data_IF_323496708579
#
_entry.id   IF_323496708579
#
_cell.length_a   1.000
_cell.length_b   1.000
_cell.length_c   1.000
_cell.angle_alpha   90.00
_cell.angle_beta   90.00
_cell.angle_gamma   90.00
#
_symmetry.space_group_name_H-M   'P 1'
#
loop_
_entity.id
_entity.type
_entity.pdbx_description
1 polymer ?
#
# COMPACT_ATOMS: atom_id res chain seq x y z
N UNK A 1 1.55 25.70 11.63
CA UNK A 1 1.20 25.79 10.71
C UNK A 1 1.63 24.30 10.15
N UNK A 2 1.22 23.33 10.98
CA UNK A 2 0.68 21.82 11.03
C UNK A 2 -0.24 21.14 10.71
N UNK A 3 -1.52 21.53 10.30
CA UNK A 3 -3.11 21.38 10.14
C UNK A 3 -2.73 20.94 8.82
N UNK A 4 -2.06 21.18 7.72
CA UNK A 4 -2.08 20.87 6.19
C UNK A 4 -1.39 19.69 6.23
N UNK A 5 -0.29 19.21 6.57
CA UNK A 5 -0.16 17.66 6.14
C UNK A 5 -1.34 16.64 7.08
N UNK A 6 -1.82 16.78 8.14
CA UNK A 6 -2.92 15.90 8.73
C UNK A 6 -4.08 15.57 7.69
N UNK A 7 -4.25 16.95 6.86
CA UNK A 7 -5.50 16.43 6.35
C UNK A 7 -5.18 16.13 4.51
N UNK A 8 -4.29 15.92 4.65
CA UNK A 8 -3.72 15.41 3.01
C UNK A 8 -3.51 13.59 3.39
N UNK A 9 -3.26 13.41 4.51
CA UNK A 9 -3.00 11.84 4.67
C UNK A 9 -4.57 11.10 4.88
N UNK A 10 -5.00 11.60 5.49
CA UNK A 10 -6.77 11.43 5.54
C UNK A 10 -7.41 11.31 4.47
N UNK A 11 -7.42 12.60 3.59
CA UNK A 11 -8.22 12.52 2.40
C UNK A 11 -8.13 11.48 1.62
N UNK A 12 -6.51 11.31 1.06
CA UNK A 12 -6.71 10.40 -0.11
C UNK A 12 -7.04 8.44 0.55
N UNK A 13 -6.98 8.41 2.17
CA UNK A 13 -7.68 7.02 2.41
C UNK A 13 -8.94 7.10 2.49
N UNK A 14 -10.01 8.08 2.58
CA UNK A 14 -11.20 8.50 2.47
C UNK A 14 -11.82 8.24 0.98
N UNK A 15 -11.14 8.49 0.03
CA UNK A 15 -11.07 8.52 -1.30
C UNK A 15 -11.18 7.64 -1.66
N UNK A 16 -9.95 6.09 -0.96
CA UNK A 16 -9.61 5.21 -1.91
C UNK A 16 -10.72 4.00 -1.10
N UNK A 17 -11.49 4.57 -0.11
CA UNK A 17 -12.60 3.70 0.66
C UNK A 17 -13.90 3.45 -0.35
N UNK A 18 -13.86 4.65 -1.44
CA UNK A 18 -15.01 4.69 -2.23
C UNK A 18 -15.10 3.85 -3.30
N UNK A 19 -13.87 2.58 -4.00
CA UNK A 19 -13.65 2.47 -4.60
C UNK A 19 -14.07 0.89 -5.01
N UNK A 20 -13.82 0.21 -3.29
CA UNK A 20 -14.49 -1.07 -3.39
C UNK A 20 -15.80 -0.97 -2.26
N UNK A 21 -16.33 -1.38 -2.47
CA UNK A 21 -18.09 -1.12 -2.10
C UNK A 21 -17.47 -1.43 -0.23
N UNK A 22 -18.02 -0.67 0.84
CA UNK A 22 -17.39 -0.95 1.87
C UNK A 22 -18.53 -2.58 2.25
N UNK A 23 -17.74 -2.30 3.22
CA UNK A 23 -17.79 -3.93 3.83
C UNK A 23 -18.80 -4.41 5.06
N UNK A 24 -19.90 -4.78 5.40
CA UNK A 24 -20.61 -5.18 6.60
C UNK A 24 -19.74 -5.84 7.56
N UNK A 25 -19.13 -5.60 8.52
CA UNK A 25 -18.16 -6.60 9.14
C UNK A 25 -19.00 -6.17 10.64
N UNK A 26 -18.85 -7.77 11.36
CA UNK A 26 -19.06 -8.00 12.91
C UNK A 26 -17.80 -7.56 13.68
N UNK A 27 -18.40 -7.25 14.59
CA UNK A 27 -16.54 -7.26 16.06
C UNK A 27 -16.13 -8.33 15.93
N UNK A 28 -14.96 -8.90 16.50
CA UNK A 28 -14.52 -9.72 16.38
C UNK A 28 -15.03 -10.98 17.49
N UNK A 29 -14.92 -12.04 17.20
CA UNK A 29 -15.56 -12.85 18.46
C UNK A 29 -14.97 -12.82 19.89
N UNK A 30 -13.49 -12.49 19.78
CA UNK A 30 -13.02 -11.71 20.86
C UNK A 30 -13.28 -10.62 21.92
N UNK A 31 -13.92 -9.59 20.78
CA UNK A 31 -14.22 -8.94 21.37
C UNK A 31 -16.07 -8.79 21.88
N UNK A 32 -16.73 -9.39 21.14
CA UNK A 32 -17.97 -9.55 20.92
C UNK A 32 -18.61 -10.54 22.52
N UNK A 33 -17.33 -11.55 22.92
CA UNK A 33 -17.66 -12.02 24.21
C UNK A 33 -17.06 -11.03 25.72
N UNK A 34 -16.27 -10.55 25.06
CA UNK A 34 -15.61 -9.27 26.20
C UNK A 34 -16.60 -8.61 26.48
N UNK A 35 -17.32 -7.57 25.41
CA UNK A 35 -18.73 -7.22 26.02
C UNK A 35 -19.58 -7.16 25.67
N UNK A 36 -19.76 -8.61 25.47
CA UNK A 36 -21.20 -8.77 25.46
C UNK A 36 -22.05 -8.18 24.59
N UNK A 37 -21.74 -7.76 23.29
CA UNK A 37 -22.03 -7.19 22.20
C UNK A 37 -21.54 -7.38 21.13
N UNK A 38 -23.18 -7.61 20.10
CA UNK A 38 -23.07 -8.30 18.87
C UNK A 38 -23.36 -6.85 17.68
N UNK A 39 -21.99 -6.13 17.45
CA UNK A 39 -22.36 -4.79 16.71
C UNK A 39 -21.76 -5.50 14.91
N UNK A 40 -22.37 -4.81 14.16
CA UNK A 40 -21.69 -4.68 12.53
C UNK A 40 -21.91 -3.37 12.20
N UNK A 41 -20.85 -3.10 11.82
CA UNK A 41 -20.41 -1.92 11.47
C UNK A 41 -20.08 -1.75 9.80
N UNK A 42 -20.19 -0.51 8.47
CA UNK A 42 -19.47 -0.36 7.79
C UNK A 42 -18.13 -0.35 7.70
N UNK A 43 -16.76 -1.12 7.07
CA UNK A 43 -15.80 -1.11 7.27
C UNK A 43 -15.05 -0.84 5.71
N UNK A 44 -13.99 -0.52 5.47
CA UNK A 44 -13.51 -0.48 4.51
C UNK A 44 -12.61 -2.16 4.08
N UNK A 45 -13.40 -2.22 2.48
CA UNK A 45 -12.40 -3.25 2.03
C UNK A 45 -11.43 -4.20 2.50
N UNK A 46 -11.10 -5.47 2.46
CA UNK A 46 -10.07 -5.78 2.49
C UNK A 46 -9.08 -5.44 1.47
N UNK A 47 -9.04 -5.02 0.80
CA UNK A 47 -8.35 -4.73 -0.44
C UNK A 47 -7.96 -3.35 0.04
N UNK A 48 -8.66 -2.31 0.26
CA UNK A 48 -8.33 -1.08 0.59
C UNK A 48 -6.91 -1.28 1.69
N UNK A 49 -7.78 -1.80 2.79
CA UNK A 49 -7.00 -1.86 4.23
C UNK A 49 -5.62 -2.43 3.61
N UNK A 50 -5.60 -3.26 3.18
CA UNK A 50 -3.84 -4.27 2.98
C UNK A 50 -3.47 -3.41 1.34
N UNK A 51 -4.23 -2.72 0.57
CA UNK A 51 -3.02 -1.96 -0.55
C UNK A 51 -2.62 -0.72 0.53
N UNK A 52 -3.05 0.06 1.35
CA UNK A 52 -2.56 0.77 2.55
C UNK A 52 -1.52 0.66 3.37
N UNK A 53 -1.88 -0.77 4.13
CA UNK A 53 -0.47 -1.32 4.52
C UNK A 53 0.48 -2.01 3.59
N UNK A 54 0.45 -2.06 2.78
CA UNK A 54 1.19 -2.81 1.83
C UNK A 54 2.66 -1.50 1.56
N UNK A 55 2.11 -0.15 1.26
CA UNK A 55 2.69 0.76 0.54
C UNK A 55 3.39 1.49 2.08
N UNK A 56 2.89 1.26 3.43
CA UNK A 56 3.29 1.54 4.39
C UNK A 56 4.54 0.57 4.65
N UNK A 57 4.36 -0.98 4.78
CA UNK A 57 5.15 -1.80 4.89
C UNK A 57 6.25 -1.67 4.13
N UNK A 58 6.18 -1.25 2.68
CA UNK A 58 7.54 -0.67 2.17
C UNK A 58 8.22 -0.04 2.19
N UNK A 59 7.46 1.31 2.63
CA UNK A 59 7.97 2.74 2.82
C UNK A 59 8.97 2.30 4.33
N UNK A 60 8.41 2.36 5.50
CA UNK A 60 8.47 2.40 6.83
C UNK A 60 9.63 1.07 7.06
N UNK A 61 8.96 0.23 6.50
CA UNK A 61 9.49 -0.85 7.15
C UNK A 61 9.64 -1.63 8.52
N UNK A 62 8.34 -0.95 9.53
CA UNK A 62 8.31 -1.06 10.85
C UNK A 62 7.89 -2.35 11.54
N UNK A 63 8.06 -2.84 12.05
CA UNK A 63 7.75 -4.47 12.65
C UNK A 63 6.82 -4.40 12.84
N UNK A 64 5.59 -3.85 12.92
CA UNK A 64 4.16 -3.21 13.00
C UNK A 64 3.57 -3.95 11.40
N UNK A 65 4.43 -3.00 10.62
CA UNK A 65 3.64 -3.14 8.92
C UNK A 65 4.05 -4.41 8.45
N UNK A 66 5.23 -4.75 8.95
CA UNK A 66 5.37 -5.83 8.15
C UNK A 66 5.08 -7.80 9.51
N UNK A 67 4.51 -7.43 10.74
CA UNK A 67 3.64 -8.32 10.99
C UNK A 67 1.77 -8.00 10.29
N UNK A 68 1.62 -6.97 10.18
CA UNK A 68 0.39 -6.83 9.17
C UNK A 68 0.78 -7.79 8.06
N UNK A 69 1.65 -7.67 7.31
CA UNK A 69 1.74 -8.61 5.89
C UNK A 69 2.36 -10.12 5.97
N UNK A 70 2.49 -11.03 7.26
CA UNK A 70 2.61 -11.94 8.02
C UNK A 70 1.27 -12.35 8.22
N UNK A 71 0.30 -11.83 8.69
CA UNK A 71 -1.12 -12.21 8.76
C UNK A 71 -1.54 -12.19 7.64
N UNK A 72 -1.59 -11.05 6.66
CA UNK A 72 -2.14 -11.32 5.41
C UNK A 72 -1.33 -12.14 4.92
N UNK A 73 -0.42 -12.73 4.37
CA UNK A 73 0.11 -14.15 4.08
C UNK A 73 -0.11 -15.23 4.37
N UNK A 74 -0.42 -15.19 5.46
CA UNK A 74 -1.44 -16.27 6.36
C UNK A 74 -2.92 -16.59 6.43
N UNK A 75 -3.33 -15.96 5.79
CA UNK A 75 -4.83 -16.05 6.01
C UNK A 75 -5.27 -15.67 4.48
N UNK A 76 -4.99 -14.82 3.93
CA UNK A 76 -5.47 -13.99 2.60
C UNK A 76 -4.52 -14.52 0.72
N UNK A 77 -3.49 -14.35 1.39
CA UNK A 77 -2.02 -13.70 0.48
C UNK A 77 -2.12 -13.15 -0.20
N UNK A 78 -1.78 -13.10 -1.19
CA UNK A 78 -1.87 -11.61 -2.20
C UNK A 78 -2.60 -11.95 -3.82
N UNK A 79 -3.85 -11.57 -3.51
CA UNK A 79 -5.00 -11.72 -4.22
C UNK A 79 -4.48 -10.68 -5.75
N UNK A 80 -5.27 -10.93 -6.70
CA UNK A 80 -5.76 -9.74 -7.91
C UNK A 80 -6.18 -8.60 -7.43
N UNK A 81 -7.29 -8.73 -6.70
CA UNK A 81 -7.66 -7.63 -6.06
C UNK A 81 -7.30 -6.56 -5.23
N UNK A 82 -6.25 -7.16 -3.91
CA UNK A 82 -5.27 -6.63 -3.00
C UNK A 82 -4.24 -6.12 -3.68
N UNK A 83 -3.50 -6.78 -4.50
CA UNK A 83 -2.55 -6.71 -5.55
C UNK A 83 -3.38 -4.62 -6.56
N UNK A 84 -4.48 -5.10 -7.59
CA UNK A 84 -4.81 -3.71 -7.45
C UNK A 84 -5.23 -2.68 -6.96
N UNK A 85 -5.31 -2.93 -5.77
CA UNK A 85 -5.78 -1.68 -4.34
C UNK A 85 -4.39 -1.09 -4.36
N UNK A 86 -3.33 -2.10 -3.88
CA UNK A 86 -1.91 -1.55 -3.70
C UNK A 86 -1.19 -0.99 -4.97
N UNK A 87 -1.84 -0.92 -5.94
CA UNK A 87 -1.08 -0.30 -7.82
C UNK A 87 -1.81 0.89 -7.62
N UNK A 88 -3.10 0.94 -7.13
CA UNK A 88 -3.47 2.71 -6.80
C UNK A 88 -2.91 3.53 -5.59
N UNK A 89 -2.45 2.59 -4.32
CA UNK A 89 -2.11 3.23 -3.43
C UNK A 89 -0.44 3.60 -3.67
N UNK A 90 0.11 2.74 -4.64
CA UNK A 90 1.60 2.93 -5.48
C UNK A 90 1.63 4.20 -6.15
N UNK A 91 0.43 4.51 -6.33
CA UNK A 91 0.73 5.35 -7.58
C UNK A 91 0.38 6.95 -7.39
N UNK A 92 -0.73 6.65 -5.69
CA UNK A 92 -0.33 8.09 -5.24
C UNK A 92 0.69 8.37 -3.99
N UNK A 93 1.20 7.03 -3.80
CA UNK A 93 2.58 7.83 -2.85
C UNK A 93 2.94 8.18 -2.85
N UNK A 94 4.12 9.56 -1.84
CA UNK A 94 4.43 10.48 -2.46
C UNK A 94 6.01 9.85 -2.53
N UNK A 95 6.63 8.91 -2.17
CA UNK A 95 7.91 8.36 -2.65
C UNK A 95 7.96 7.66 -4.22
N UNK A 96 9.15 7.61 -4.85
CA UNK A 96 9.37 7.74 -6.15
C UNK A 96 8.61 5.88 -5.88
N UNK A 97 7.61 5.92 -6.93
CA UNK A 97 7.45 4.38 -7.00
C UNK A 97 8.12 3.17 -7.01
N UNK A 98 9.38 3.41 -8.02
CA UNK A 98 10.58 2.69 -8.00
C UNK A 98 11.35 2.09 -6.59
N UNK A 99 11.37 3.07 -6.27
CA UNK A 99 11.99 2.95 -4.62
C UNK A 99 11.33 2.61 -3.37
N UNK A 100 9.48 2.04 -3.68
CA UNK A 100 8.59 1.29 -3.01
C UNK A 100 9.19 0.07 -3.43
N UNK A 101 9.04 -0.44 -4.57
CA UNK A 101 8.84 -1.64 -5.85
C UNK A 101 10.38 -2.41 -5.25
N UNK A 102 11.47 -1.33 -4.97
CA UNK A 102 12.93 -2.27 -4.89
C UNK A 102 13.50 -1.37 -3.78
N UNK A 103 12.61 -1.49 -2.50
CA UNK A 103 13.30 -0.54 -1.44
C UNK A 103 14.55 -1.23 -0.69
N UNK A 104 15.46 -0.27 -0.28
CA UNK A 104 16.77 -0.61 0.43
C UNK A 104 16.44 -0.82 2.07
N UNK A 105 16.48 -1.70 2.32
CA UNK A 105 16.00 -2.83 3.36
C UNK A 105 16.59 -2.17 4.64
N UNK A 106 15.89 -1.78 5.63
CA UNK A 106 16.27 -0.83 7.33
C UNK A 106 17.02 -2.23 7.69
N UNK A 107 17.65 -1.35 8.56
CA UNK A 107 17.70 -2.13 9.96
C UNK A 107 16.62 -2.36 11.06
N UNK A 108 16.19 -3.06 11.32
CA UNK A 108 14.47 -2.65 12.52
C UNK A 108 15.03 -3.47 13.49
N UNK A 109 15.97 -3.49 14.21
CA UNK A 109 16.11 -4.33 15.15
C UNK A 109 15.98 -3.88 16.24
N UNK A 110 16.33 -2.39 16.50
CA UNK A 110 16.39 -1.28 17.62
C UNK A 110 14.54 -0.69 17.73
N UNK A 111 13.96 -0.94 16.51
CA UNK A 111 12.69 -0.69 16.25
C UNK A 111 11.71 -1.91 17.11
N UNK A 112 12.11 -3.07 16.32
CA UNK A 112 11.46 -4.39 16.94
C UNK A 112 11.95 -4.05 18.47
N UNK A 113 13.06 -3.73 18.75
CA UNK A 113 12.95 -4.21 20.84
C UNK A 113 12.03 -3.27 21.66
N UNK A 114 12.46 -1.74 20.90
CA UNK A 114 11.20 -0.82 21.71
C UNK A 114 9.99 -0.88 21.24
N UNK A 115 9.61 -1.29 20.28
CA UNK A 115 8.32 -0.97 19.77
C UNK A 115 7.26 -1.65 19.31
N UNK A 116 7.31 -3.06 19.39
CA UNK A 116 6.97 -4.27 19.04
C UNK A 116 7.18 -5.55 20.16
N UNK A 117 8.55 -5.66 20.28
CA UNK A 117 8.71 -6.72 21.25
C UNK A 117 7.59 -6.86 22.35
N UNK A 118 6.84 -8.24 22.61
CA UNK A 118 5.69 -8.26 23.39
C UNK A 118 4.48 -7.88 23.08
N UNK A 119 3.94 -7.24 21.62
CA UNK A 119 2.87 -7.26 21.42
C UNK A 119 2.17 -8.22 20.98
N UNK A 120 2.54 -9.27 21.07
CA UNK A 120 1.99 -10.38 20.27
C UNK A 120 1.92 -11.05 21.16
N UNK A 121 0.73 -11.75 20.81
CA UNK A 121 0.44 -13.39 21.74
C UNK A 121 1.14 -14.06 21.61
N UNK A 122 2.22 -14.62 20.58
CA UNK A 122 3.09 -15.57 20.39
C UNK A 122 4.28 -14.53 19.90
N UNK A 123 5.52 -15.48 20.28
CA UNK A 123 6.25 -14.48 19.94
C UNK A 123 7.06 -14.36 18.60
N UNK A 124 7.21 -13.24 17.82
CA UNK A 124 7.32 -13.27 16.39
C UNK A 124 8.81 -12.48 16.44
N UNK A 125 9.86 -13.15 16.23
CA UNK A 125 11.04 -12.69 15.83
C UNK A 125 11.44 -12.22 14.39
N UNK A 126 12.47 -10.99 15.04
CA UNK A 126 12.77 -9.97 13.89
C UNK A 126 12.89 -10.92 12.87
N UNK A 127 13.87 -11.73 12.65
CA UNK A 127 14.42 -12.41 11.35
C UNK A 127 13.10 -12.95 10.61
N UNK A 128 11.93 -13.00 11.33
CA UNK A 128 10.77 -13.68 10.72
C UNK A 128 9.94 -11.91 9.76
N UNK A 129 10.09 -10.94 10.55
CA UNK A 129 9.50 -10.00 9.93
C UNK A 129 10.45 -9.58 8.92
N UNK A 130 11.55 -10.11 8.70
CA UNK A 130 12.68 -9.58 7.94
C UNK A 130 12.45 -10.49 6.17
N UNK A 131 12.16 -11.93 6.69
CA UNK A 131 11.78 -13.04 5.95
C UNK A 131 10.46 -11.85 4.47
N UNK A 132 9.60 -12.00 5.85
CA UNK A 132 7.96 -11.33 5.53
C UNK A 132 8.31 -10.12 4.64
N UNK A 133 8.93 -9.27 4.94
CA UNK A 133 9.53 -8.26 3.73
C UNK A 133 9.88 -8.39 2.67
N UNK A 134 11.37 -9.42 2.52
CA UNK A 134 11.60 -10.20 1.52
C UNK A 134 10.64 -10.57 0.66
N UNK A 135 9.98 -11.52 1.32
CA UNK A 135 8.48 -12.16 0.54
C UNK A 135 7.32 -10.96 -0.17
N UNK A 136 7.70 -9.96 0.69
CA UNK A 136 6.72 -8.96 0.10
C UNK A 136 7.11 -8.15 -1.45
N UNK A 137 8.42 -8.02 -1.15
CA UNK A 137 9.03 -7.42 -2.36
C UNK A 137 9.26 -8.35 -3.41
N UNK A 138 9.18 -9.49 -3.20
CA UNK A 138 9.28 -10.60 -4.26
C UNK A 138 8.02 -11.17 -4.96
N UNK A 139 6.61 -11.34 -3.99
CA UNK A 139 5.68 -11.44 -4.34
C UNK A 139 5.06 -10.52 -5.08
N UNK A 140 5.06 -8.83 -4.67
CA UNK A 140 4.61 -8.32 -5.45
C UNK A 140 5.21 -8.29 -6.86
N UNK A 141 6.40 -7.98 -6.97
CA UNK A 141 7.15 -7.81 -8.59
C UNK A 141 7.27 -9.25 -8.97
N UNK A 142 6.75 -10.47 -8.69
CA UNK A 142 6.64 -11.36 -9.51
C UNK A 142 5.11 -11.20 -10.12
N UNK A 143 4.10 -11.10 -9.05
CA UNK A 143 2.71 -11.13 -9.38
C UNK A 143 2.02 -9.99 -10.36
N UNK A 144 2.76 -8.55 -10.47
CA UNK A 144 2.62 -7.59 -11.44
C UNK A 144 2.00 -7.96 -12.74
N UNK A 145 0.99 -8.03 -12.97
CA UNK A 145 0.47 -8.09 -14.35
C UNK A 145 0.94 -7.04 -15.36
N UNK A 146 0.37 -7.62 -16.68
CA UNK A 146 0.75 -6.49 -17.91
C UNK A 146 0.07 -5.04 -17.40
N UNK A 147 -1.06 -4.93 -17.38
CA UNK A 147 -2.00 -4.06 -17.19
C UNK A 147 -1.77 -3.02 -15.29
N UNK A 148 -1.16 -3.41 -14.86
CA UNK A 148 -0.96 -3.33 -13.53
C UNK A 148 0.22 -1.76 -14.14
N UNK A 149 1.59 -2.97 -14.17
CA UNK A 149 2.91 -2.58 -14.90
C UNK A 149 2.27 -1.32 -15.88
N UNK A 150 1.57 -1.33 -16.95
CA UNK A 150 1.25 -0.21 -17.75
C UNK A 150 0.49 1.06 -17.02
N UNK A 151 -0.62 0.84 -16.21
CA UNK A 151 -0.77 1.62 -15.55
C UNK A 151 -0.09 2.60 -14.52
N UNK A 152 0.92 2.01 -14.04
CA UNK A 152 2.16 2.94 -13.34
C UNK A 152 3.01 3.28 -13.92
N UNK A 153 3.60 2.79 -15.16
CA UNK A 153 3.78 3.55 -16.50
C UNK A 153 3.66 4.86 -16.93
N UNK A 154 2.08 4.88 -17.30
CA UNK A 154 0.96 5.64 -17.67
C UNK A 154 0.73 7.08 -16.58
N UNK A 155 1.07 6.86 -15.43
CA UNK A 155 0.85 7.21 -14.50
C UNK A 155 1.98 8.71 -14.36
N UNK A 156 3.06 7.49 -14.18
CA UNK A 156 4.89 7.96 -14.59
C UNK A 156 4.96 9.15 -15.53
N UNK A 157 4.22 8.33 -16.58
CA UNK A 157 4.54 9.14 -17.89
C UNK A 157 3.62 10.92 -18.04
N UNK A 158 2.59 10.61 -16.84
CA UNK A 158 1.98 11.61 -16.68
C UNK A 158 0.66 11.66 -17.80
N UNK A 159 0.65 10.61 -18.64
CA UNK A 159 -0.20 10.17 -19.76
C UNK A 159 -1.37 8.73 -19.05
N UNK A 160 -1.98 9.14 -18.03
CA UNK A 160 -3.06 7.91 -17.45
C UNK A 160 -4.09 7.31 -18.15
N UNK A 161 -3.32 6.08 -18.23
CA UNK A 161 -4.40 4.93 -19.36
C UNK A 161 -5.59 3.89 -18.39
N UNK A 162 -6.40 4.99 -17.42
CA UNK A 162 -7.28 5.14 -16.50
C UNK A 162 -7.99 3.37 -16.81
N UNK A 163 -8.51 2.98 -17.40
CA UNK A 163 -9.15 1.93 -17.62
C UNK A 163 -8.17 0.72 -17.19
N UNK A 164 -6.93 0.85 -17.41
CA UNK A 164 -6.03 -0.39 -17.52
C UNK A 164 -6.05 -1.37 -16.05
N UNK A 165 -6.80 -0.88 -15.04
CA UNK A 165 -7.07 -1.18 -13.72
C UNK A 165 -8.13 -2.10 -13.60
N UNK A 166 -9.34 -1.29 -14.79
CA UNK A 166 -10.99 -1.98 -14.57
C UNK A 166 -11.29 -1.47 -13.29
N UNK A 167 -10.95 -0.77 -12.56
CA UNK A 167 -11.46 0.33 -11.70
C UNK A 167 -12.08 1.36 -11.61
N UNK A 168 -13.14 1.78 -11.68
CA UNK A 168 -14.23 2.71 -11.88
C UNK A 168 -13.68 3.95 -11.12
N UNK A 169 -13.84 5.41 -11.97
CA UNK A 169 -13.62 6.57 -10.48
C UNK A 169 -12.19 6.87 -10.58
N UNK A 170 -11.06 6.36 -10.87
CA UNK A 170 -9.67 6.01 -10.63
C UNK A 170 -9.33 7.98 -11.22
N UNK A 171 -9.61 8.09 -12.40
CA UNK A 171 -9.59 9.54 -12.48
C UNK A 171 -10.08 11.03 -11.63
N UNK A 172 -10.81 10.52 -10.95
CA UNK A 172 -11.93 11.22 -9.72
C UNK A 172 -10.64 11.85 -8.62
N UNK A 173 -9.93 10.34 -8.61
CA UNK A 173 -9.11 10.55 -7.39
C UNK A 173 -8.28 11.81 -7.05
N UNK A 174 -8.52 12.63 -6.07
CA UNK A 174 -7.72 13.76 -5.74
C UNK A 174 -6.23 13.30 -5.74
N UNK A 175 -5.45 12.34 -4.81
CA UNK A 175 -4.58 11.67 -4.91
C UNK A 175 -3.37 11.48 -6.42
N UNK A 176 -4.19 10.96 -7.22
CA UNK A 176 -3.77 10.51 -8.70
C UNK A 176 -3.82 11.68 -9.56
N UNK A 177 -4.60 12.64 -9.00
CA UNK A 177 -4.50 14.21 -9.36
C UNK A 177 -3.75 14.68 -9.32
N UNK A 178 -3.47 14.84 -7.55
CA UNK A 178 -2.19 15.54 -7.18
C UNK A 178 -0.64 14.90 -7.13
N UNK A 179 -0.85 13.89 -7.48
CA UNK A 179 0.37 13.14 -8.22
C UNK A 179 1.04 13.48 -9.74
N UNK A 180 -0.68 13.68 -10.33
CA UNK A 180 -0.01 14.33 -12.04
C UNK A 180 -0.01 15.34 -12.16
N UNK A 181 -0.24 16.50 -10.77
CA UNK A 181 -0.04 17.63 -11.14
C UNK A 181 1.49 18.13 -11.07
N UNK A 182 2.13 17.17 -9.93
CA UNK A 182 3.18 17.39 -9.46
C UNK A 182 4.05 17.31 -10.39
N UNK A 183 4.10 15.07 -11.50
CA UNK A 183 4.54 14.84 -12.16
C UNK A 183 4.36 16.01 -13.32
N UNK A 184 3.73 16.68 -13.68
CA UNK A 184 3.86 17.84 -14.78
C UNK A 184 4.50 18.78 -14.56
N UNK A 185 4.49 19.50 -13.11
CA UNK A 185 5.56 20.55 -12.39
C UNK A 185 7.36 20.01 -12.70
N UNK A 186 7.02 18.40 -12.66
CA UNK A 186 8.54 17.78 -12.66
C UNK A 186 9.28 18.62 -14.23
N UNK A 187 10.62 19.08 -13.77
CA UNK A 187 11.86 19.18 -14.97
C UNK A 187 11.92 18.04 -16.01
N UNK A 188 11.86 18.15 -17.61
CA UNK A 188 11.77 17.13 -18.25
C UNK A 188 12.84 15.78 -17.92
N UNK A 189 13.79 16.12 -18.13
CA UNK A 189 15.11 15.18 -17.41
C UNK A 189 15.01 14.73 -16.65
N UNK A 190 14.37 14.93 -15.46
CA UNK A 190 14.26 14.43 -13.97
C UNK A 190 12.85 13.55 -14.23
N UNK A 191 12.00 14.27 -14.38
CA UNK A 191 10.56 12.91 -15.04
C UNK A 191 11.54 11.58 -16.20
N UNK A 192 11.86 12.32 -16.60
CA UNK A 192 12.54 10.86 -18.07
C UNK A 192 13.25 9.51 -17.03
N UNK A 193 14.22 10.34 -16.57
CA UNK A 193 15.54 9.54 -15.46
C UNK A 193 14.02 8.67 -14.56
N UNK A 194 13.11 9.19 -13.94
CA UNK A 194 12.27 8.67 -13.40
C UNK A 194 11.40 7.79 -13.55
N UNK A 195 11.02 7.75 -15.00
CA UNK A 195 10.29 6.86 -15.58
C UNK A 195 11.29 5.72 -16.09
N UNK A 196 12.35 5.96 -16.81
CA UNK A 196 13.53 5.13 -17.07
C UNK A 196 14.02 4.13 -15.65
N UNK A 197 13.75 4.51 -14.55
CA UNK A 197 13.93 3.85 -13.09
C UNK A 197 12.82 2.52 -13.14
N UNK A 198 11.80 3.28 -13.22
CA UNK A 198 10.51 2.88 -12.63
C UNK A 198 10.66 1.76 -14.06
N UNK A 199 10.44 1.60 -15.39
CA UNK A 199 10.52 0.62 -16.19
C UNK A 199 11.60 -0.60 -16.19
N UNK A 200 12.92 -0.31 -15.78
CA UNK A 200 14.09 -1.03 -15.09
C UNK A 200 13.33 -1.78 -13.91
N UNK A 201 12.58 -1.21 -12.74
CA UNK A 201 11.93 -1.79 -11.37
C UNK A 201 11.11 -2.95 -12.03
N UNK A 202 10.23 -2.59 -13.38
CA UNK A 202 9.05 -3.60 -13.59
C UNK A 202 9.58 -4.42 -14.70
N UNK A 203 10.75 -4.68 -15.20
CA UNK A 203 11.29 -5.05 -15.98
C UNK A 203 10.27 -5.28 -17.13
N UNK A 204 10.51 -3.83 -17.94
CA UNK A 204 9.76 -3.25 -19.01
C UNK A 204 10.80 -2.26 -19.85
#
# INVERSE_FOLDING_TARGET
>A
MAAGSWLKTHGVYRQLARRYPPETRDLCAAAQVLFELFVSAPTLSLADIYGGKMCAALDRQHPRDLYDMRLLFANEGLTPQLRRAFVVYLASHDRPMHELLDPQFKDIAKVYAGEFAGMTREEVPVAALCETRERLVTEIRKNLDADEKRFLVSIKRGEPEWDALGIAHLRELPALQWKLQNIGRMEKGKRKTALEKLQKTLNM
#
